data_IF_317464476329
#
_entry.id   IF_317464476329
#
_cell.length_a   1.000
_cell.length_b   1.000
_cell.length_c   1.000
_cell.angle_alpha   90.00
_cell.angle_beta   90.00
_cell.angle_gamma   90.00
#
_symmetry.space_group_name_H-M   'P 1'
#
loop_
_entity.id
_entity.type
_entity.pdbx_description
1 polymer ?
#
# COMPACT_ATOMS: atom_id res chain seq x y z
N UNK A 1 13.22 -22.30 -28.54
CA UNK A 1 12.86 -22.05 -26.90
C UNK A 1 11.03 -22.46 -27.42
N UNK A 2 11.15 -23.67 -26.39
CA UNK A 2 9.85 -23.76 -26.19
C UNK A 2 8.98 -23.33 -25.70
N UNK A 3 9.46 -22.58 -24.36
CA UNK A 3 8.57 -22.65 -23.48
C UNK A 3 7.97 -21.45 -23.95
N UNK A 4 8.34 -20.16 -24.52
CA UNK A 4 7.87 -18.86 -25.07
C UNK A 4 6.95 -18.92 -26.19
N UNK A 5 7.21 -20.64 -26.86
CA UNK A 5 6.06 -20.48 -28.15
C UNK A 5 5.13 -20.83 -27.60
N UNK A 6 4.68 -21.85 -26.19
CA UNK A 6 3.34 -22.14 -25.87
C UNK A 6 2.87 -21.46 -25.05
N UNK A 7 3.70 -20.15 -24.56
CA UNK A 7 3.12 -19.05 -24.25
C UNK A 7 2.57 -17.71 -25.36
N UNK A 8 3.59 -17.46 -26.65
CA UNK A 8 2.79 -17.21 -27.37
C UNK A 8 1.58 -17.67 -28.14
N UNK A 9 1.19 -19.21 -28.41
CA UNK A 9 0.25 -19.52 -28.53
C UNK A 9 -1.02 -19.72 -27.85
N UNK A 10 -0.45 -19.82 -26.73
CA UNK A 10 -1.91 -19.50 -25.16
C UNK A 10 -2.29 -17.67 -25.07
N UNK A 11 -1.30 -17.26 -25.19
CA UNK A 11 -1.63 -15.66 -24.55
C UNK A 11 -3.08 -15.20 -25.42
N UNK A 12 -3.20 -15.66 -27.13
CA UNK A 12 -4.23 -14.69 -27.54
C UNK A 12 -5.58 -14.80 -27.09
N UNK A 13 -5.82 -16.34 -26.51
CA UNK A 13 -7.39 -16.77 -25.69
C UNK A 13 -7.02 -16.59 -24.56
N UNK A 14 -6.25 -15.89 -24.08
CA UNK A 14 -5.80 -15.94 -22.40
C UNK A 14 -7.31 -15.37 -21.03
N UNK A 15 -7.62 -16.72 -20.37
CA UNK A 15 -8.18 -16.08 -19.24
C UNK A 15 -7.86 -16.39 -18.15
N UNK A 16 -8.32 -15.47 -16.85
CA UNK A 16 -8.07 -15.68 -15.75
C UNK A 16 -8.14 -17.19 -15.36
N UNK A 17 -7.14 -17.61 -14.70
CA UNK A 17 -6.95 -19.51 -14.80
C UNK A 17 -6.28 -20.39 -15.66
N UNK A 18 -5.93 -19.66 -16.64
CA UNK A 18 -5.28 -20.48 -17.99
C UNK A 18 -3.82 -20.39 -17.24
N UNK A 19 -3.60 -19.26 -16.14
CA UNK A 19 -2.08 -19.37 -15.50
C UNK A 19 -1.47 -20.47 -15.02
N UNK A 20 -2.34 -21.11 -14.58
CA UNK A 20 -2.20 -22.70 -13.44
C UNK A 20 -2.16 -23.51 -14.39
N UNK A 21 -2.40 -23.84 -15.69
CA UNK A 21 -2.62 -25.08 -16.69
C UNK A 21 -1.19 -24.41 -17.42
N UNK A 22 -0.43 -23.02 -17.14
CA UNK A 22 0.13 -22.79 -18.12
C UNK A 22 1.63 -23.35 -17.59
N UNK A 23 1.34 -22.78 -16.38
CA UNK A 23 2.37 -23.50 -14.91
C UNK A 23 2.98 -25.19 -15.06
N UNK A 24 1.69 -25.87 -14.86
CA UNK A 24 1.74 -27.23 -15.12
C UNK A 24 2.37 -27.60 -16.37
N UNK A 25 2.15 -26.84 -17.59
CA UNK A 25 2.72 -27.71 -18.89
C UNK A 25 4.23 -27.15 -18.88
N UNK A 26 4.72 -26.22 -18.44
CA UNK A 26 5.60 -25.63 -18.19
C UNK A 26 6.80 -26.63 -17.31
N UNK A 27 6.10 -26.91 -16.36
CA UNK A 27 6.69 -28.38 -15.24
C UNK A 27 6.76 -29.58 -15.51
N UNK A 28 6.17 -29.86 -16.76
CA UNK A 28 6.09 -31.38 -17.23
C UNK A 28 7.01 -31.00 -17.86
N UNK A 29 7.13 -29.88 -18.78
CA UNK A 29 8.05 -29.50 -19.87
C UNK A 29 9.47 -29.92 -19.47
N UNK A 30 10.06 -29.28 -18.63
CA UNK A 30 11.21 -28.90 -17.14
C UNK A 30 11.29 -30.41 -16.31
N UNK A 31 10.34 -31.29 -16.06
CA UNK A 31 10.17 -32.13 -15.04
C UNK A 31 10.28 -31.94 -14.04
N UNK A 32 10.01 -30.57 -13.79
CA UNK A 32 10.05 -29.96 -12.04
C UNK A 32 8.69 -30.29 -11.21
N UNK A 33 7.66 -31.23 -11.74
CA UNK A 33 6.37 -31.86 -11.24
C UNK A 33 6.35 -32.28 -9.77
N UNK A 34 7.45 -32.93 -9.49
CA UNK A 34 7.87 -33.21 -8.14
C UNK A 34 8.64 -32.36 -7.07
N UNK A 35 8.71 -30.94 -7.85
CA UNK A 35 9.35 -29.75 -6.88
C UNK A 35 8.86 -28.60 -6.26
N UNK A 36 7.32 -29.11 -6.81
CA UNK A 36 6.57 -28.13 -6.28
C UNK A 36 4.89 -28.57 -5.95
N UNK A 37 3.95 -28.03 -5.19
CA UNK A 37 2.65 -28.62 -4.63
C UNK A 37 2.16 -27.08 -4.87
N UNK A 38 0.70 -27.16 -5.53
CA UNK A 38 0.01 -26.36 -5.87
C UNK A 38 -0.62 -26.46 -4.21
N UNK A 39 -0.67 -25.05 -3.69
CA UNK A 39 -0.91 -24.54 -2.41
C UNK A 39 -2.28 -23.89 -2.73
N UNK A 40 -3.35 -24.98 -2.15
CA UNK A 40 -4.48 -24.39 -1.73
C UNK A 40 -4.39 -22.75 -1.59
N UNK A 41 -5.06 -21.94 -1.23
CA UNK A 41 -5.42 -20.37 -0.71
C UNK A 41 -6.05 -20.75 0.81
N UNK A 42 -5.48 -21.67 1.29
CA UNK A 42 -5.60 -21.79 2.58
C UNK A 42 -5.72 -20.12 3.55
N UNK A 43 -6.72 -19.75 3.29
CA UNK A 43 -6.63 -18.69 4.74
C UNK A 43 -7.25 -19.53 5.37
N UNK A 44 -6.01 -19.82 6.87
CA UNK A 44 -6.67 -19.93 7.62
C UNK A 44 -7.70 -18.76 7.72
N UNK A 45 -9.06 -18.96 9.05
CA UNK A 45 -9.38 -17.86 9.15
C UNK A 45 -8.64 -17.02 10.24
N UNK A 46 -7.57 -16.47 9.98
CA UNK A 46 -7.31 -14.70 10.41
C UNK A 46 -8.79 -14.30 9.92
N UNK A 47 -9.08 -13.40 11.31
CA UNK A 47 -10.46 -12.77 10.58
C UNK A 47 -10.63 -11.49 9.79
N UNK A 48 -10.00 -11.93 8.48
CA UNK A 48 -9.71 -10.93 7.24
C UNK A 48 -10.41 -11.94 5.87
N UNK A 49 -11.44 -11.95 5.43
CA UNK A 49 -12.08 -12.07 4.22
C UNK A 49 -11.31 -11.20 3.53
N UNK A 50 -10.09 -11.89 2.49
CA UNK A 50 -9.51 -11.14 1.36
C UNK A 50 -10.67 -11.17 0.31
N UNK A 51 -11.37 -9.37 0.21
CA UNK A 51 -12.28 -9.56 -0.86
C UNK A 51 -10.75 -9.11 -2.15
N UNK A 52 -11.41 -8.84 -3.46
CA UNK A 52 -10.33 -8.79 -4.52
C UNK A 52 -9.80 -7.41 -4.93
N UNK A 53 -10.09 -6.84 -4.02
CA UNK A 53 -9.57 -4.97 -3.71
C UNK A 53 -8.25 -5.22 -2.89
N UNK A 54 -7.26 -5.81 -2.52
CA UNK A 54 -5.46 -5.78 -2.31
C UNK A 54 -5.78 -4.71 -1.16
N UNK A 55 -5.30 -4.91 0.63
CA UNK A 55 -4.71 -4.32 1.82
C UNK A 55 -5.52 -3.46 1.72
N UNK A 56 -6.84 -2.57 1.62
CA UNK A 56 -7.04 -1.60 1.58
C UNK A 56 -8.49 -1.54 1.58
N UNK A 57 -8.82 -1.74 2.64
CA UNK A 57 -10.58 -1.81 3.05
C UNK A 57 -11.01 -0.86 3.09
N UNK A 58 -11.92 -0.53 1.83
CA UNK A 58 -12.45 0.72 1.62
C UNK A 58 -13.11 1.32 2.86
N UNK A 59 -14.72 0.15 3.15
CA UNK A 59 -15.32 0.68 4.59
C UNK A 59 -14.47 1.40 5.17
N UNK A 60 -13.50 0.41 5.93
CA UNK A 60 -12.80 0.90 7.21
C UNK A 60 -11.76 1.82 7.24
N UNK A 61 -11.50 2.49 5.92
CA UNK A 61 -10.97 3.67 5.35
C UNK A 61 -12.28 4.75 5.71
N UNK A 62 -12.79 4.68 5.38
CA UNK A 62 -14.27 5.95 5.53
C UNK A 62 -14.05 5.42 6.79
N UNK A 63 -14.50 4.91 7.26
CA UNK A 63 -15.06 4.61 8.96
C UNK A 63 -14.08 5.61 9.96
N UNK A 64 -12.71 5.35 9.46
CA UNK A 64 -11.48 6.09 9.72
C UNK A 64 -11.23 7.34 9.08
N UNK A 65 -12.12 8.01 8.56
CA UNK A 65 -11.67 9.24 7.45
C UNK A 65 -11.69 10.54 8.77
N UNK A 66 -12.18 10.70 10.11
CA UNK A 66 -11.98 11.42 10.43
C UNK A 66 -10.31 11.87 11.27
N UNK A 67 -10.16 10.43 11.29
CA UNK A 67 -8.75 10.28 11.93
C UNK A 67 -7.97 10.59 10.89
N UNK A 68 -8.06 9.77 9.43
CA UNK A 68 -7.10 10.06 8.69
C UNK A 68 -7.42 11.94 8.08
N UNK A 69 -8.19 12.41 8.26
CA UNK A 69 -8.06 14.07 8.14
C UNK A 69 -7.42 14.75 9.14
N UNK A 70 -7.24 14.06 10.64
CA UNK A 70 -6.14 14.83 11.65
C UNK A 70 -5.12 14.40 11.78
N UNK A 71 -4.97 12.89 11.29
CA UNK A 71 -3.51 12.69 10.68
C UNK A 71 -2.94 13.47 9.18
N UNK A 72 -3.71 13.72 8.19
CA UNK A 72 -3.03 14.51 7.12
C UNK A 72 -2.68 15.93 7.82
N UNK A 73 -3.18 16.99 8.58
CA UNK A 73 -3.03 17.52 9.24
C UNK A 73 -1.90 17.70 10.37
N UNK A 74 -1.85 16.89 11.03
CA UNK A 74 -0.77 16.72 11.81
C UNK A 74 0.58 16.17 10.59
N UNK A 75 0.43 16.07 9.79
CA UNK A 75 1.54 15.25 8.37
C UNK A 75 2.08 16.79 7.81
N UNK A 76 1.09 17.49 7.40
CA UNK A 76 1.10 18.68 6.82
C UNK A 76 1.79 19.86 7.51
N UNK A 77 1.34 20.31 8.67
CA UNK A 77 1.76 21.27 9.82
C UNK A 77 3.26 20.59 10.35
N UNK A 78 4.24 19.41 9.74
CA UNK A 78 5.53 18.68 10.24
C UNK A 78 5.69 18.78 9.22
N UNK A 79 5.34 19.19 8.01
CA UNK A 79 6.11 19.36 6.87
C UNK A 79 6.48 20.96 6.04
N UNK A 80 5.55 21.87 6.99
CA UNK A 80 5.76 23.35 6.89
C UNK A 80 7.12 23.67 7.06
N UNK A 81 7.71 23.53 7.96
CA UNK A 81 9.59 24.03 8.11
C UNK A 81 10.39 22.48 7.58
N UNK A 82 10.33 21.80 6.53
CA UNK A 82 10.93 20.81 6.27
C UNK A 82 11.35 21.31 4.41
N UNK A 83 12.39 20.54 3.79
CA UNK A 83 13.12 20.51 2.91
C UNK A 83 12.05 19.60 1.56
N UNK A 84 11.92 19.48 0.63
CA UNK A 84 11.65 18.75 -0.51
C UNK A 84 12.56 17.47 -0.22
N UNK A 85 14.09 17.32 0.15
CA UNK A 85 14.52 16.54 0.38
C UNK A 85 14.30 15.40 2.09
N UNK A 86 13.74 16.51 2.36
CA UNK A 86 13.23 15.79 3.88
C UNK A 86 12.27 15.10 3.79
N UNK A 87 11.60 15.81 3.60
CA UNK A 87 9.74 15.20 3.19
C UNK A 87 10.18 13.30 2.83
N UNK A 88 11.32 13.82 1.20
CA UNK A 88 11.43 12.98 0.42
C UNK A 88 12.10 11.54 1.30
N UNK A 89 12.99 12.02 2.17
CA UNK A 89 13.46 10.89 2.67
C UNK A 89 12.59 10.35 3.95
N UNK A 90 11.77 11.43 4.93
CA UNK A 90 10.49 10.65 5.44
C UNK A 90 9.42 9.45 4.76
N UNK A 91 8.85 9.98 3.82
CA UNK A 91 8.05 9.12 3.05
C UNK A 91 8.66 8.25 2.30
N UNK A 92 10.17 8.03 1.95
CA UNK A 92 10.81 6.83 1.73
C UNK A 92 10.75 6.14 2.56
N UNK A 93 11.19 6.15 3.22
CA UNK A 93 11.41 5.14 4.89
C UNK A 93 10.19 4.87 5.42
N UNK A 94 8.76 5.46 5.52
CA UNK A 94 7.77 4.52 5.14
C UNK A 94 7.47 3.96 4.06
N UNK A 95 7.48 4.39 2.72
CA UNK A 95 7.51 3.30 2.04
C UNK A 95 8.25 1.72 2.02
N UNK A 96 9.45 2.01 2.76
CA UNK A 96 10.38 0.87 2.73
C UNK A 96 9.95 0.03 4.19
N UNK A 97 8.80 0.62 4.95
CA UNK A 97 8.33 -0.12 6.13
C UNK A 97 7.02 -0.83 5.90
N UNK A 98 6.58 -0.02 4.66
CA UNK A 98 5.22 -0.92 3.89
C UNK A 98 5.27 -1.98 3.42
N UNK A 99 6.68 -2.19 2.52
CA UNK A 99 7.07 -3.14 2.04
C UNK A 99 7.01 -4.54 2.94
N UNK A 100 7.19 -4.51 4.44
CA UNK A 100 7.16 -5.55 4.79
C UNK A 100 5.81 -5.77 5.64
N UNK A 101 4.69 -4.65 5.12
CA UNK A 101 3.21 -4.76 5.49
C UNK A 101 3.24 -3.57 6.87
N UNK A 102 2.18 -2.72 6.53
CA UNK A 102 1.63 -1.86 7.55
C UNK A 102 0.39 -2.32 8.36
N UNK A 103 -0.26 -2.53 8.99
CA UNK A 103 -0.82 -2.73 9.67
C UNK A 103 -1.94 -1.59 10.09
N UNK A 104 -3.33 -0.88 9.30
CA UNK A 104 -3.38 0.02 10.01
C UNK A 104 -5.09 -0.37 10.58
N UNK A 105 -5.42 -1.01 10.49
CA UNK A 105 -6.33 -1.86 11.07
C UNK A 105 -6.07 -1.76 12.70
N UNK A 106 -4.90 -1.94 13.33
CA UNK A 106 -4.77 -2.01 14.47
C UNK A 106 -4.28 -0.46 15.32
N UNK A 107 -5.02 0.50 16.20
CA UNK A 107 -4.71 1.46 16.60
C UNK A 107 -4.08 1.02 17.90
N UNK A 108 -3.49 0.50 18.08
CA UNK A 108 -2.16 -0.05 19.41
C UNK A 108 -1.27 -0.60 19.11
N UNK A 109 -1.29 -0.84 17.54
CA UNK A 109 0.32 -1.30 17.01
C UNK A 109 1.07 -0.17 15.87
N UNK A 110 1.90 0.47 17.23
CA UNK A 110 2.86 1.26 17.06
C UNK A 110 4.13 1.06 15.81
N UNK A 111 4.39 2.25 15.46
CA UNK A 111 6.07 2.46 14.31
C UNK A 111 6.85 3.16 14.82
N UNK A 112 7.98 2.97 14.91
CA UNK A 112 9.04 3.94 15.42
C UNK A 112 9.68 4.39 13.42
N UNK A 113 10.02 5.51 13.49
CA UNK A 113 10.49 5.65 12.37
C UNK A 113 11.93 6.67 12.84
N UNK A 114 13.29 6.04 12.09
CA UNK A 114 14.48 6.80 12.40
C UNK A 114 14.19 8.16 11.82
N UNK A 115 13.62 8.47 11.08
CA UNK A 115 13.66 9.86 10.68
C UNK A 115 13.06 11.14 11.65
N UNK A 116 12.19 10.02 12.59
CA UNK A 116 11.71 10.76 13.69
C UNK A 116 11.39 9.75 14.92
N UNK A 117 12.59 10.29 15.94
CA UNK A 117 12.88 8.82 16.90
C UNK A 117 11.70 9.36 18.21
N UNK A 118 11.64 10.41 18.13
CA UNK A 118 10.53 11.02 19.42
C UNK A 118 9.28 10.58 19.44
N UNK A 119 8.62 9.98 18.51
CA UNK A 119 7.42 9.57 18.23
C UNK A 119 7.16 8.28 17.33
N UNK A 120 5.93 7.24 18.55
CA UNK A 120 5.78 6.52 17.45
C UNK A 120 3.99 6.60 16.98
N UNK A 121 3.88 5.71 15.69
CA UNK A 121 3.20 6.08 14.86
C UNK A 121 1.99 5.31 14.67
N UNK A 122 1.06 5.67 14.43
CA UNK A 122 0.01 3.57 13.99
C UNK A 122 0.21 3.47 12.80
N UNK A 123 -0.35 2.61 12.35
CA UNK A 123 0.04 2.49 10.65
C UNK A 123 -1.28 3.18 9.99
N UNK A 124 -2.16 3.54 10.47
CA UNK A 124 -3.07 4.87 9.83
C UNK A 124 -2.10 6.19 9.24
N UNK A 125 -1.61 6.73 10.72
CA UNK A 125 -1.18 7.73 10.66
C UNK A 125 0.39 7.82 10.02
N UNK A 126 1.01 6.65 9.78
CA UNK A 126 2.35 6.38 8.93
C UNK A 126 1.31 6.66 7.04
N UNK A 127 0.63 5.67 6.82
CA UNK A 127 0.24 5.74 5.54
C UNK A 127 -0.57 7.25 5.08
N UNK A 128 -1.06 8.31 6.29
CA UNK A 128 -1.54 9.30 5.94
C UNK A 128 -0.34 10.56 5.76
N UNK A 129 0.89 10.12 6.68
CA UNK A 129 1.91 10.95 6.47
C UNK A 129 2.76 10.71 5.34
N UNK A 130 2.78 9.40 4.61
CA UNK A 130 3.51 8.91 3.58
C UNK A 130 2.19 9.52 2.09
N UNK A 131 1.09 9.84 2.39
CA UNK A 131 0.35 10.06 1.46
C UNK A 131 0.24 11.90 1.10
N UNK A 132 0.26 12.64 1.97
CA UNK A 132 0.66 14.12 2.50
C UNK A 132 2.07 14.01 1.87
N UNK A 133 2.95 13.63 1.88
CA UNK A 133 4.26 13.77 1.55
C UNK A 133 4.40 13.73 0.52
N UNK A 134 4.06 12.73 -0.45
CA UNK A 134 3.75 12.70 -1.90
C UNK A 134 2.85 13.33 -2.60
N UNK A 135 2.34 13.88 -1.81
CA UNK A 135 1.33 14.95 -2.84
C UNK A 135 1.76 16.52 -2.53
N UNK A 136 2.95 16.36 -1.43
CA UNK A 136 3.79 17.62 -1.98
C UNK A 136 4.74 17.92 -2.69
N UNK A 137 5.43 16.20 -3.18
CA UNK A 137 6.88 16.53 -3.47
C UNK A 137 6.42 16.61 -5.27
N UNK A 138 5.34 15.28 -5.50
CA UNK A 138 4.45 14.71 -6.88
C UNK A 138 3.02 14.81 -6.69
N UNK A 139 2.16 16.01 -7.28
CA UNK A 139 1.16 16.00 -6.84
C UNK A 139 0.17 15.03 -7.26
N UNK A 140 0.63 14.67 -9.26
CA UNK A 140 -0.06 13.80 -9.97
C UNK A 140 0.09 12.30 -9.32
N UNK A 141 1.24 11.94 -8.36
CA UNK A 141 1.72 10.13 -8.06
C UNK A 141 0.17 9.90 -7.15
N UNK A 142 0.10 8.63 -8.42
CA UNK A 142 -1.46 7.64 -7.74
C UNK A 142 -0.75 6.80 -6.75
N UNK A 143 -0.95 6.95 -5.35
CA UNK A 143 -0.50 5.99 -3.82
C UNK A 143 -1.46 4.90 -4.21
N UNK A 144 -2.50 4.79 -4.39
CA UNK A 144 -3.44 3.46 -4.51
C UNK A 144 -4.68 3.70 -3.21
N UNK A 145 -4.13 5.16 -2.20
CA UNK A 145 -4.61 5.06 -1.03
C UNK A 145 -6.12 5.97 -1.10
N UNK A 146 -7.56 5.89 -0.54
CA UNK A 146 -8.26 6.16 -0.62
C UNK A 146 -8.04 7.77 0.39
N UNK A 147 -7.24 8.60 0.77
CA UNK A 147 -7.12 9.97 1.32
C UNK A 147 -7.59 11.01 0.89
N UNK A 148 -8.03 11.35 -0.27
CA UNK A 148 -7.97 12.36 -1.00
C UNK A 148 -9.16 13.29 -0.64
N UNK A 149 -10.15 13.05 0.07
CA UNK A 149 -10.92 13.91 1.00
C UNK A 149 -10.64 14.21 2.41
N UNK A 150 -10.09 13.54 2.99
CA UNK A 150 -9.04 13.97 4.17
C UNK A 150 -8.35 14.44 3.93
N UNK A 151 -7.53 14.77 3.17
CA UNK A 151 -6.26 15.48 2.61
C UNK A 151 -6.68 16.80 1.94
N UNK A 152 -7.52 16.88 1.11
CA UNK A 152 -8.47 18.28 1.01
C UNK A 152 -8.96 18.82 1.87
N UNK A 153 -9.64 18.77 2.91
CA UNK A 153 -10.47 18.93 4.14
C UNK A 153 -9.02 19.74 4.82
N UNK A 154 -7.79 18.82 5.44
CA UNK A 154 -6.77 18.90 6.00
C UNK A 154 -5.84 20.37 5.26
N UNK A 155 -6.11 20.13 4.03
CA UNK A 155 -5.52 21.50 3.27
C UNK A 155 -6.05 22.24 3.31
N UNK A 156 -7.50 22.73 3.54
CA UNK A 156 -8.16 24.00 3.62
C UNK A 156 -7.93 24.06 4.78
N UNK A 157 -8.08 23.27 6.15
CA UNK A 157 -8.21 24.04 7.35
C UNK A 157 -6.51 24.46 7.48
N UNK A 158 -5.70 23.86 6.96
CA UNK A 158 -4.43 23.73 6.99
C UNK A 158 -3.44 25.55 6.63
N UNK A 159 -4.51 25.87 5.51
CA UNK A 159 -4.04 27.16 4.84
C UNK A 159 -5.05 28.13 5.50
N UNK A 160 -5.95 27.65 5.93
CA UNK A 160 -6.65 28.62 7.24
C UNK A 160 -5.99 29.34 8.23
N UNK A 161 -5.09 28.08 8.58
CA UNK A 161 -4.48 28.27 9.93
C UNK A 161 -2.67 28.91 10.15
N UNK A 162 -2.51 29.20 8.73
CA UNK A 162 -1.16 29.96 8.36
C UNK A 162 -1.39 31.48 8.28
N UNK A 163 -2.40 31.69 8.06
CA UNK A 163 -3.05 33.32 7.83
C UNK A 163 -3.23 33.91 9.06
#
# INVERSE_FOLDING_TARGET
>A
MKLFNIWKEKIDSFIPGDEYEMVDEYARLLKLQGWYDWQLDITEPSSEESSPNGTTNPELLKEKEPAAFLYCLDALQRFDNKSREEIFSIVSEIGMLGTKGIDYSDPDRTHLLKSIPEKEFTGLHLLCLMYTGFKIIEPDLETGLDFADAYKMALDVHKSSVH
#
